data_IF_085505960954
#
_entry.id   IF_085505960954
#
_cell.length_a   1.000
_cell.length_b   1.000
_cell.length_c   1.000
_cell.angle_alpha   90.00
_cell.angle_beta   90.00
_cell.angle_gamma   90.00
#
_symmetry.space_group_name_H-M   'P 1'
#
loop_
_entity.id
_entity.type
_entity.pdbx_description
1 polymer ?
#
# COMPACT_ATOMS: atom_id res chain seq x y z
N UNK A 1 14.46 16.08 -2.34
CA UNK A 1 13.55 17.34 -3.64
C UNK A 1 12.53 17.74 -2.73
N UNK A 2 11.50 17.88 -3.70
CA UNK A 2 10.18 18.43 -3.22
C UNK A 2 9.29 17.42 -4.19
N UNK A 3 8.29 17.25 -3.51
CA UNK A 3 6.64 16.85 -4.07
C UNK A 3 7.03 16.15 -5.45
N UNK A 4 7.46 17.78 -5.99
CA UNK A 4 7.49 17.39 -7.59
C UNK A 4 8.28 16.70 -8.30
N UNK A 5 9.34 16.07 -7.48
CA UNK A 5 10.22 14.70 -7.57
C UNK A 5 9.70 13.32 -8.18
N UNK A 6 7.95 13.26 -7.70
CA UNK A 6 7.46 12.19 -7.68
C UNK A 6 6.61 12.17 -9.13
N UNK A 7 6.51 10.66 -9.60
CA UNK A 7 6.15 10.67 -10.99
C UNK A 7 4.34 11.32 -11.05
N UNK A 8 3.82 11.93 -9.85
CA UNK A 8 2.71 12.24 -10.44
C UNK A 8 2.84 14.09 -11.02
N UNK A 9 3.79 14.83 -10.91
CA UNK A 9 4.58 15.10 -12.01
C UNK A 9 3.92 15.59 -12.87
N UNK A 10 4.11 14.66 -13.38
CA UNK A 10 3.79 14.70 -14.65
C UNK A 10 2.87 13.21 -15.50
N UNK A 11 2.48 12.37 -14.49
CA UNK A 11 1.83 11.12 -14.87
C UNK A 11 0.58 11.10 -14.16
N UNK A 12 -0.79 10.66 -14.46
CA UNK A 12 -2.14 10.86 -13.58
C UNK A 12 -2.02 9.25 -12.72
N UNK A 13 -2.82 9.05 -11.89
CA UNK A 13 -3.27 7.81 -11.71
C UNK A 13 -4.70 7.57 -12.77
N UNK A 14 -5.38 6.32 -12.61
CA UNK A 14 -6.18 6.23 -13.57
C UNK A 14 -7.27 5.41 -13.09
N UNK A 15 -8.17 4.56 -13.64
CA UNK A 15 -9.08 3.40 -13.55
C UNK A 15 -9.46 2.43 -14.40
N UNK A 16 -9.36 0.94 -14.30
CA UNK A 16 -9.29 0.01 -15.03
C UNK A 16 -10.96 -0.88 -14.03
N UNK A 17 -11.48 -1.74 -15.57
CA UNK A 17 -12.78 -2.33 -15.00
C UNK A 17 -11.69 -4.11 -14.39
N UNK A 18 -11.52 -4.33 -13.50
CA UNK A 18 -10.94 -5.57 -12.93
C UNK A 18 -11.82 -6.42 -13.49
N UNK A 19 -11.31 -8.13 -13.61
CA UNK A 19 -12.08 -9.22 -14.52
C UNK A 19 -13.45 -9.92 -13.34
N UNK A 20 -13.47 -8.85 -12.36
CA UNK A 20 -15.17 -8.82 -12.07
C UNK A 20 -15.98 -7.72 -12.10
N UNK A 21 -15.93 -7.00 -13.38
CA UNK A 21 -16.31 -5.71 -13.71
C UNK A 21 -16.51 -4.65 -12.69
N UNK A 22 -16.22 -4.82 -12.01
CA UNK A 22 -15.75 -3.16 -10.92
C UNK A 22 -14.31 -2.60 -11.25
N UNK A 23 -14.62 -0.91 -11.29
CA UNK A 23 -14.15 -0.19 -11.54
C UNK A 23 -12.66 -0.11 -10.10
N UNK A 24 -11.53 -0.35 -10.45
CA UNK A 24 -10.04 -0.43 -9.71
C UNK A 24 -9.73 1.19 -9.56
N UNK A 25 -9.91 1.84 -8.93
CA UNK A 25 -8.62 3.01 -8.94
C UNK A 25 -7.21 2.60 -8.38
N UNK A 26 -6.15 3.68 -9.49
CA UNK A 26 -5.12 3.30 -9.33
C UNK A 26 -3.90 4.13 -9.45
N UNK A 27 -3.18 4.86 -8.60
CA UNK A 27 -1.87 5.91 -7.91
C UNK A 27 -1.36 5.73 -9.49
N UNK A 28 -0.23 6.99 -9.70
CA UNK A 28 0.00 7.48 -10.96
C UNK A 28 1.21 6.10 -11.11
N UNK A 29 2.34 5.52 -9.98
CA UNK A 29 2.66 4.89 -10.24
C UNK A 29 2.31 3.34 -10.55
N UNK A 30 1.33 3.15 -10.08
CA UNK A 30 0.53 1.74 -10.37
C UNK A 30 -0.26 1.82 -12.09
N UNK A 31 -0.73 3.03 -12.41
CA UNK A 31 -1.25 3.58 -13.77
C UNK A 31 -0.34 2.91 -14.56
N UNK A 32 0.65 4.11 -14.36
CA UNK A 32 2.02 3.41 -15.22
C UNK A 32 2.20 2.10 -15.37
N UNK A 33 2.39 1.31 -14.68
CA UNK A 33 2.84 0.08 -14.49
C UNK A 33 1.50 -1.03 -15.03
N UNK A 34 0.58 -0.62 -14.63
CA UNK A 34 -0.38 -1.25 -15.49
C UNK A 34 -0.43 -1.11 -17.16
N UNK A 35 -0.77 0.28 -17.29
CA UNK A 35 -0.80 0.92 -18.84
C UNK A 35 0.85 0.60 -19.89
N UNK A 36 1.55 1.20 -18.89
CA UNK A 36 2.85 1.23 -19.73
C UNK A 36 3.79 0.03 -20.05
N UNK A 37 3.50 -1.23 -18.27
CA UNK A 37 3.91 -2.20 -18.38
C UNK A 37 5.00 -2.21 -17.65
N UNK A 38 6.26 -2.81 -17.07
CA UNK A 38 7.25 -2.94 -16.18
C UNK A 38 8.22 -3.45 -17.50
N UNK A 39 7.90 -3.64 -18.21
CA UNK A 39 9.11 -3.48 -19.52
C UNK A 39 9.16 -2.52 -20.18
N UNK A 40 8.34 -1.54 -19.92
CA UNK A 40 8.29 -0.22 -20.73
C UNK A 40 7.00 -0.55 -22.40
N UNK A 41 6.54 -1.73 -22.64
CA UNK A 41 6.18 -2.43 -23.39
C UNK A 41 4.83 -1.20 -24.15
N UNK A 42 4.26 -0.71 -23.23
CA UNK A 42 2.70 -0.70 -23.27
C UNK A 42 2.95 1.24 -24.24
N UNK A 43 2.28 1.54 -23.70
CA UNK A 43 2.37 3.54 -24.15
C UNK A 43 2.31 4.43 -23.38
N UNK A 44 3.20 4.92 -22.83
CA UNK A 44 3.32 5.89 -21.90
C UNK A 44 2.64 7.20 -21.61
N UNK A 45 2.10 7.82 -23.16
CA UNK A 45 1.03 8.90 -23.11
C UNK A 45 0.05 8.57 -22.57
N UNK A 46 -0.95 7.63 -22.13
CA UNK A 46 -2.04 6.58 -21.59
C UNK A 46 -1.75 7.32 -19.78
N UNK A 47 -0.62 7.41 -19.38
CA UNK A 47 0.11 7.44 -18.33
C UNK A 47 0.28 9.10 -17.81
N UNK A 48 0.07 10.02 -18.93
CA UNK A 48 0.64 11.74 -18.88
C UNK A 48 -0.70 12.57 -18.28
N UNK A 49 -0.40 13.26 -17.30
CA UNK A 49 -1.53 14.20 -16.93
C UNK A 49 -1.55 15.51 -18.04
N UNK A 50 -2.07 16.17 -17.81
CA UNK A 50 -2.37 17.75 -19.13
C UNK A 50 -0.81 18.20 -18.80
N UNK A 51 -0.24 18.18 -17.80
CA UNK A 51 1.24 18.73 -17.63
C UNK A 51 2.25 18.02 -18.81
N UNK A 52 2.43 16.90 -17.91
CA UNK A 52 3.18 16.00 -18.98
C UNK A 52 2.90 15.68 -20.48
N UNK A 53 1.62 15.90 -20.86
CA UNK A 53 1.19 16.12 -22.01
C UNK A 53 2.09 17.21 -22.68
N UNK A 54 1.69 18.02 -21.89
CA UNK A 54 2.43 19.60 -22.36
C UNK A 54 3.76 19.71 -22.43
N UNK A 55 4.84 19.11 -21.67
CA UNK A 55 5.84 19.23 -21.11
C UNK A 55 6.49 17.90 -22.58
N UNK A 56 5.73 17.07 -22.80
CA UNK A 56 6.30 15.72 -23.94
C UNK A 56 6.11 16.80 -25.21
N UNK A 57 5.03 17.27 -25.68
CA UNK A 57 4.72 18.03 -26.84
C UNK A 57 5.67 18.93 -26.92
N UNK A 58 6.07 19.80 -26.54
CA UNK A 58 7.32 20.64 -26.06
C UNK A 58 8.83 19.79 -26.21
N UNK A 59 8.87 18.68 -25.87
CA UNK A 59 10.10 17.77 -26.25
C UNK A 59 11.34 17.82 -25.20
N UNK A 60 10.45 17.51 -24.08
CA UNK A 60 10.80 16.35 -23.21
C UNK A 60 12.28 17.19 -22.71
N UNK A 61 12.92 18.65 -22.81
CA UNK A 61 13.81 19.51 -22.06
C UNK A 61 13.54 20.53 -21.46
N UNK A 62 14.87 21.03 -21.08
CA UNK A 62 14.57 21.89 -20.42
C UNK A 62 14.31 23.16 -21.09
N UNK A 63 13.93 22.90 -22.29
CA UNK A 63 13.45 24.35 -23.04
C UNK A 63 12.16 24.46 -23.36
N UNK A 64 10.95 22.69 -22.54
CA UNK A 64 10.07 22.56 -22.48
C UNK A 64 9.51 23.19 -21.45
N UNK A 65 10.28 23.05 -20.27
CA UNK A 65 10.04 24.12 -19.07
C UNK A 65 9.41 25.25 -19.08
N UNK A 66 10.41 26.17 -20.02
CA UNK A 66 10.54 27.25 -20.01
C UNK A 66 9.42 27.44 -21.25
N UNK A 67 8.94 26.94 -22.41
CA UNK A 67 7.83 26.70 -23.29
C UNK A 67 6.62 27.14 -22.66
N UNK A 68 6.12 25.96 -21.30
CA UNK A 68 4.97 25.74 -21.01
C UNK A 68 4.67 26.42 -19.71
N UNK A 69 5.87 27.05 -19.00
CA UNK A 69 5.82 27.93 -18.17
C UNK A 69 4.45 28.95 -17.65
N UNK A 70 4.00 29.53 -18.64
CA UNK A 70 2.80 30.01 -18.41
C UNK A 70 1.39 29.31 -19.26
N UNK A 71 1.44 28.71 -19.35
CA UNK A 71 0.37 27.38 -19.67
C UNK A 71 -0.19 27.24 -18.35
N UNK A 72 -1.24 27.19 -18.27
CA UNK A 72 -2.55 26.49 -16.75
C UNK A 72 -2.75 25.35 -18.06
N UNK A 73 -2.07 24.23 -17.55
CA UNK A 73 -1.68 23.24 -18.26
C UNK A 73 -3.12 21.90 -17.76
N UNK A 74 -3.52 22.22 -16.32
CA UNK A 74 -5.04 21.37 -15.81
C UNK A 74 -6.94 22.23 -15.87
N UNK A 75 -6.34 23.49 -16.11
CA UNK A 75 -7.28 24.66 -16.22
C UNK A 75 -7.92 24.87 -15.41
N UNK A 76 -6.97 25.38 -13.65
CA UNK A 76 -7.04 25.43 -12.46
C UNK A 76 -7.53 26.78 -12.17
N UNK A 77 -7.07 27.51 -13.28
CA UNK A 77 -6.41 29.50 -13.45
C UNK A 77 -5.14 29.32 -13.26
N UNK A 78 -4.12 28.93 -12.83
CA UNK A 78 -2.89 29.33 -12.53
C UNK A 78 -2.18 28.55 -13.68
N UNK A 79 -0.74 29.22 -13.83
CA UNK A 79 0.18 28.74 -14.66
C UNK A 79 1.22 27.53 -13.99
N UNK A 80 1.31 27.26 -14.65
CA UNK A 80 2.52 25.82 -14.51
C UNK A 80 3.62 26.51 -13.42
N UNK A 81 3.98 27.88 -14.09
CA UNK A 81 5.43 28.32 -13.37
C UNK A 81 5.37 28.79 -11.50
N UNK A 82 3.42 29.10 -11.54
CA UNK A 82 3.33 29.12 -9.83
C UNK A 82 3.15 28.23 -9.33
N UNK A 83 2.63 27.22 -9.88
CA UNK A 83 2.36 26.06 -9.21
C UNK A 83 3.50 25.56 -8.72
N UNK A 84 4.44 25.23 -9.93
CA UNK A 84 6.14 24.70 -9.44
C UNK A 84 6.33 25.58 -8.23
N UNK A 85 6.51 27.29 -8.36
CA UNK A 85 7.34 27.41 -7.37
C UNK A 85 6.30 27.26 -6.16
N UNK A 86 5.28 27.43 -5.91
CA UNK A 86 4.22 26.91 -5.26
C UNK A 86 4.90 25.07 -4.40
N UNK A 87 4.82 24.30 -5.17
CA UNK A 87 5.36 22.77 -4.70
C UNK A 87 3.88 22.33 -4.72
N UNK A 88 3.52 22.93 -6.28
CA UNK A 88 2.13 22.18 -6.54
C UNK A 88 2.17 21.74 -7.99
N UNK A 89 1.43 20.36 -8.06
CA UNK A 89 1.44 19.88 -9.30
C UNK A 89 0.29 20.04 -10.32
N UNK A 90 1.03 20.77 -11.28
CA UNK A 90 0.60 21.83 -12.75
C UNK A 90 -0.42 20.36 -13.66
N UNK A 91 -0.10 19.36 -13.66
CA UNK A 91 -1.27 18.52 -14.06
C UNK A 91 -2.50 18.05 -13.35
N UNK A 92 -2.85 18.87 -12.19
CA UNK A 92 -4.14 18.09 -11.32
C UNK A 92 -4.19 19.41 -10.17
N UNK A 93 -5.73 19.78 -11.26
CA UNK A 93 -6.53 21.16 -10.89
C UNK A 93 -6.75 20.94 -8.95
N UNK A 94 -7.02 19.30 -8.90
CA UNK A 94 -7.57 19.33 -7.35
C UNK A 94 -6.04 19.82 -5.98
N UNK A 95 -5.12 20.31 -6.55
CA UNK A 95 -3.52 20.80 -6.16
C UNK A 95 -3.15 21.99 -6.43
N UNK A 96 -4.06 22.65 -6.37
CA UNK A 96 -3.95 23.94 -6.58
C UNK A 96 -2.89 25.03 -5.72
N UNK A 97 -2.55 26.44 -6.02
CA UNK A 97 -1.74 26.87 -4.72
C UNK A 97 -2.81 27.76 -3.90
N UNK A 98 -4.35 27.60 -3.95
CA UNK A 98 -5.14 27.80 -3.39
C UNK A 98 -5.25 26.65 -1.76
N UNK A 99 -4.30 25.61 -2.22
CA UNK A 99 -4.96 24.02 -1.41
C UNK A 99 -3.62 24.28 -0.42
N UNK A 100 -3.88 23.82 0.88
CA UNK A 100 -2.76 23.78 1.79
C UNK A 100 -2.36 21.72 2.23
N UNK A 101 -1.37 21.67 2.72
CA UNK A 101 -0.79 19.96 3.03
C UNK A 101 -2.13 19.69 3.60
N UNK A 102 -2.50 18.19 3.70
CA UNK A 102 -3.41 18.02 4.47
C UNK A 102 -2.67 17.75 5.79
N UNK A 103 -3.35 17.69 6.90
CA UNK A 103 -3.65 17.35 8.27
C UNK A 103 -2.60 15.94 8.18
N UNK A 104 -1.45 15.96 9.09
CA UNK A 104 -0.90 14.86 9.48
C UNK A 104 -0.50 14.33 10.63
N UNK A 105 0.24 13.30 11.19
CA UNK A 105 0.83 12.76 12.20
C UNK A 105 1.94 11.40 11.69
N UNK A 106 2.75 11.72 12.32
CA UNK A 106 3.78 11.22 12.34
C UNK A 106 3.93 10.44 13.63
N UNK A 107 4.50 8.87 13.42
CA UNK A 107 4.53 7.87 14.37
C UNK A 107 5.72 7.15 14.15
N UNK A 108 6.54 7.37 15.16
CA UNK A 108 7.89 6.48 15.68
C UNK A 108 7.52 4.92 15.97
N UNK A 109 8.40 4.22 15.58
CA UNK A 109 7.84 2.44 16.00
C UNK A 109 7.61 2.64 17.75
N UNK A 110 8.52 3.49 18.23
CA UNK A 110 8.53 3.34 19.93
C UNK A 110 7.11 4.02 20.32
N UNK A 111 6.00 4.89 19.79
CA UNK A 111 5.25 5.27 19.69
C UNK A 111 3.90 4.10 19.51
N UNK A 112 4.19 3.84 18.21
CA UNK A 112 3.57 2.53 17.89
C UNK A 112 3.35 0.98 19.02
N UNK A 113 4.56 0.69 19.45
CA UNK A 113 4.96 -0.45 20.51
C UNK A 113 4.09 -0.21 21.90
N UNK A 114 3.92 1.57 22.09
CA UNK A 114 3.46 1.81 23.40
C UNK A 114 2.12 1.80 22.88
N UNK A 115 1.05 1.64 21.94
CA UNK A 115 -0.17 1.15 21.67
C UNK A 115 -0.54 0.31 22.22
N UNK A 116 -1.90 -0.04 21.82
CA UNK A 116 -2.51 -1.14 22.14
C UNK A 116 -2.12 -2.23 21.05
N UNK A 117 -1.22 -2.94 21.78
CA UNK A 117 -0.60 -4.13 20.26
C UNK A 117 -1.96 -5.61 20.42
N UNK A 118 -1.71 -5.77 18.95
CA UNK A 118 -2.07 -7.00 18.56
C UNK A 118 -1.59 -7.96 18.23
N UNK A 119 -1.07 -9.58 18.42
CA UNK A 119 -0.52 -10.32 17.51
C UNK A 119 -1.51 -11.41 17.02
N UNK A 120 -1.32 -11.68 16.02
CA UNK A 120 -2.11 -13.13 15.12
C UNK A 120 -1.42 -13.83 14.03
N UNK A 121 -1.43 -14.58 14.90
CA UNK A 121 -0.88 -16.13 13.69
C UNK A 121 -2.00 -16.30 12.02
N UNK A 122 -1.52 -16.45 11.13
CA UNK A 122 -2.29 -16.84 9.96
C UNK A 122 -1.53 -17.29 8.73
N UNK A 123 -2.09 -17.60 7.89
CA UNK A 123 -1.76 -17.88 6.70
C UNK A 123 -1.78 -16.54 5.89
N UNK A 124 -0.67 -16.88 4.89
CA UNK A 124 -0.81 -15.09 3.83
C UNK A 124 -0.35 -16.25 2.51
N UNK A 125 -1.85 -15.95 1.58
CA UNK A 125 -1.58 -17.05 0.43
C UNK A 125 -1.07 -15.82 -0.25
N UNK A 126 -0.34 -15.91 -1.71
CA UNK A 126 0.02 -15.46 -2.45
C UNK A 126 -0.10 -16.10 -4.06
N UNK A 127 -0.96 -15.10 -4.99
CA UNK A 127 -0.93 -15.52 -6.24
C UNK A 127 0.09 -16.39 -7.16
N UNK A 128 1.74 -15.46 -7.16
CA UNK A 128 2.39 -16.23 -7.49
C UNK A 128 3.61 -16.13 -6.95
N UNK A 129 3.94 -16.21 -5.52
CA UNK A 129 4.81 -16.66 -4.91
C UNK A 129 5.06 -17.88 -3.89
N UNK A 130 5.55 -18.83 -3.13
CA UNK A 130 5.03 -19.73 -2.29
C UNK A 130 4.69 -19.09 -1.15
N UNK A 131 3.01 -19.81 -0.80
CA UNK A 131 2.47 -19.73 0.62
C UNK A 131 3.27 -19.38 1.76
N UNK A 132 2.85 -19.13 3.14
CA UNK A 132 3.53 -19.04 4.47
C UNK A 132 2.52 -18.78 5.66
N UNK A 133 2.57 -19.53 6.38
CA UNK A 133 2.44 -19.23 7.85
C UNK A 133 3.09 -18.16 8.64
N UNK A 134 2.40 -17.20 8.98
CA UNK A 134 3.71 -16.42 9.86
C UNK A 134 2.54 -16.30 10.68
N UNK A 135 3.55 -15.44 12.51
CA UNK A 135 3.09 -14.46 13.42
C UNK A 135 3.24 -12.94 13.32
N UNK A 136 2.54 -12.52 13.11
CA UNK A 136 2.83 -10.55 13.05
C UNK A 136 2.50 -9.92 14.50
N UNK A 137 3.25 -9.30 15.25
CA UNK A 137 2.77 -7.84 16.16
C UNK A 137 2.94 -7.38 15.56
N UNK A 138 1.66 -6.13 15.63
CA UNK A 138 1.64 -4.39 15.24
C UNK A 138 0.66 -4.10 15.77
N UNK A 139 -0.03 -2.98 15.62
CA UNK A 139 -1.18 -1.79 16.10
C UNK A 139 -2.34 -2.27 15.02
N UNK A 140 -3.20 -2.94 15.50
CA UNK A 140 -4.72 -2.50 14.64
C UNK A 140 -4.87 -1.14 14.16
N UNK A 141 -4.94 -1.64 12.74
CA UNK A 141 -5.37 -0.28 11.62
C UNK A 141 -5.84 0.57 12.43
N UNK A 142 -7.31 0.04 12.47
CA UNK A 142 -8.59 0.59 13.41
C UNK A 142 -8.11 1.49 14.70
N UNK A 143 -7.72 1.20 15.50
CA UNK A 143 -6.94 2.03 16.70
C UNK A 143 -5.76 3.13 16.48
N UNK A 144 -4.77 2.52 15.52
CA UNK A 144 -4.21 3.45 14.53
C UNK A 144 -4.48 5.21 14.26
N UNK A 145 -5.66 4.60 13.01
CA UNK A 145 -6.80 5.65 13.03
C UNK A 145 -7.33 6.56 13.75
N UNK A 146 -8.08 5.99 15.06
CA UNK A 146 -8.62 6.31 15.79
C UNK A 146 -8.02 7.17 16.72
N UNK A 147 -6.63 6.63 16.79
CA UNK A 147 -5.26 7.48 17.76
C UNK A 147 -5.11 8.96 16.72
N UNK A 148 -4.79 8.80 15.14
CA UNK A 148 -4.40 10.37 14.50
C UNK A 148 -5.97 10.95 14.11
N UNK A 149 -7.01 10.51 14.76
CA UNK A 149 -8.58 11.32 14.65
C UNK A 149 -9.02 10.93 13.64
N UNK A 150 -8.88 10.11 12.87
CA UNK A 150 -10.36 9.66 11.98
C UNK A 150 -11.34 10.62 11.64
N UNK A 151 -11.40 11.24 10.98
CA UNK A 151 -12.89 11.93 10.41
C UNK A 151 -14.31 11.11 10.19
N UNK A 152 -14.78 11.41 10.37
CA UNK A 152 -16.48 10.47 10.22
C UNK A 152 -16.33 10.55 8.59
N UNK A 153 -15.85 11.69 7.80
CA UNK A 153 -15.97 11.61 6.60
C UNK A 153 -14.77 10.66 5.34
N UNK A 154 -14.03 9.87 6.53
CA UNK A 154 -13.12 9.47 5.98
C UNK A 154 -13.66 7.57 5.05
N UNK A 155 -13.63 7.14 4.47
CA UNK A 155 -13.97 5.98 3.57
C UNK A 155 -12.98 4.85 3.49
N UNK A 156 -11.79 5.10 3.52
CA UNK A 156 -10.63 4.24 3.66
C UNK A 156 -9.35 4.74 3.57
N UNK A 157 -8.10 3.99 3.41
CA UNK A 157 -6.73 4.27 3.35
C UNK A 157 -6.29 3.94 2.26
N UNK A 158 -5.03 4.51 1.71
CA UNK A 158 -3.97 4.33 0.56
C UNK A 158 -3.25 4.19 1.15
N UNK A 159 -2.17 3.12 1.50
CA UNK A 159 -1.29 2.37 2.04
C UNK A 159 0.08 2.41 0.72
N UNK A 160 1.16 3.37 1.21
CA UNK A 160 2.54 3.48 0.19
C UNK A 160 3.59 3.12 1.02
N UNK A 161 4.72 2.32 0.11
CA UNK A 161 5.44 2.06 0.27
C UNK A 161 6.98 2.98 -0.85
N UNK A 162 7.98 2.82 -0.16
CA UNK A 162 9.16 3.56 -0.78
C UNK A 162 9.23 3.12 -2.18
N UNK A 163 9.10 1.81 -2.50
CA UNK A 163 9.30 1.71 -3.89
C UNK A 163 8.18 2.41 -4.84
N UNK A 164 7.23 3.34 -4.35
CA UNK A 164 5.84 3.55 -5.11
C UNK A 164 5.03 2.34 -5.08
N UNK A 165 4.83 1.25 -4.93
CA UNK A 165 3.80 0.55 -4.89
C UNK A 165 2.85 1.09 -3.68
N UNK A 166 1.58 0.68 -3.88
CA UNK A 166 0.45 1.22 -3.19
C UNK A 166 -0.65 0.92 -3.40
N UNK A 167 -1.38 0.37 -1.92
CA UNK A 167 -2.83 -0.17 -1.86
C UNK A 167 -3.82 0.51 -1.51
N UNK A 168 -5.22 0.06 -1.93
CA UNK A 168 -6.08 0.29 -1.25
C UNK A 168 -7.01 -0.37 -0.19
N UNK A 169 -7.13 0.19 1.03
CA UNK A 169 -8.50 -0.62 1.95
C UNK A 169 -9.32 0.29 2.10
N UNK A 170 -10.51 0.34 1.92
CA UNK A 170 -11.90 0.57 2.55
C UNK A 170 -12.13 0.44 4.29
N UNK A 171 -12.45 1.76 4.92
CA UNK A 171 -12.63 1.30 6.14
C UNK A 171 -13.54 0.28 6.39
N UNK A 172 -15.02 0.44 5.87
CA UNK A 172 -15.90 -0.76 5.92
C UNK A 172 -16.26 -1.80 5.44
N UNK A 173 -16.19 -2.83 5.75
CA UNK A 173 -16.93 -4.17 4.95
C UNK A 173 -17.37 -4.00 3.28
N UNK A 174 -16.58 -4.33 2.45
CA UNK A 174 -16.83 -4.12 0.66
C UNK A 174 -17.22 -5.64 0.42
N UNK A 175 -17.92 -6.01 -0.39
CA UNK A 175 -18.61 -6.89 -1.26
C UNK A 175 -17.41 -7.39 -2.47
N UNK A 176 -16.63 -6.89 -2.65
CA UNK A 176 -15.23 -7.30 -3.36
C UNK A 176 -14.58 -7.74 -3.13
N UNK A 177 -14.20 -9.50 -3.04
CA UNK A 177 -13.15 -9.96 -2.38
C UNK A 177 -12.05 -9.58 -2.26
N UNK A 178 -11.32 -8.66 -3.59
CA UNK A 178 -9.85 -7.68 -3.18
C UNK A 178 -10.09 -6.49 -2.09
N UNK A 179 -10.97 -5.90 -1.82
CA UNK A 179 -10.93 -5.12 -0.92
C UNK A 179 -11.25 -5.46 0.55
N UNK A 180 -10.01 -5.19 1.39
CA UNK A 180 -9.52 -5.52 2.71
C UNK A 180 -10.15 -4.41 3.74
N UNK A 181 -11.06 -4.82 4.67
CA UNK A 181 -11.57 -3.69 5.25
C UNK A 181 -10.56 -3.26 6.63
N UNK A 182 -10.74 -2.07 7.11
CA UNK A 182 -9.59 -1.77 8.26
C UNK A 182 -10.42 -2.14 9.15
N UNK A 183 -11.70 -1.47 9.66
CA UNK A 183 -12.52 -1.88 10.66
C UNK A 183 -12.70 -3.12 11.54
N UNK A 184 -13.05 -3.61 12.56
CA UNK A 184 -13.74 -4.92 13.23
C UNK A 184 -12.57 -6.13 12.56
N UNK A 185 -13.36 -7.38 12.50
CA UNK A 185 -12.46 -8.17 12.58
C UNK A 185 -12.93 -9.06 10.99
N UNK A 186 -11.77 -10.13 10.93
CA UNK A 186 -12.02 -11.32 9.99
C UNK A 186 -12.07 -12.59 10.15
N UNK A 187 -12.97 -13.49 10.07
CA UNK A 187 -13.22 -14.89 10.00
C UNK A 187 -11.95 -15.60 10.50
N UNK A 188 -12.59 -16.51 11.90
CA UNK A 188 -11.48 -17.52 12.19
C UNK A 188 -11.02 -18.44 10.97
N UNK A 189 -10.24 -19.18 10.99
CA UNK A 189 -9.57 -19.88 10.22
C UNK A 189 -9.18 -21.03 11.03
N UNK A 190 -8.81 -22.37 10.01
CA UNK A 190 -7.76 -23.32 10.48
C UNK A 190 -6.44 -23.71 10.02
N UNK A 191 -5.66 -24.28 10.57
CA UNK A 191 -4.25 -24.55 10.07
C UNK A 191 -4.44 -25.61 9.02
N UNK A 192 -3.59 -25.37 7.96
CA UNK A 192 -3.87 -26.37 6.92
C UNK A 192 -2.58 -26.92 6.31
N UNK A 193 -2.32 -27.61 7.13
CA UNK A 193 -1.12 -28.82 6.75
C UNK A 193 -1.28 -29.59 5.39
N UNK A 194 -0.34 -29.62 4.40
CA UNK A 194 -0.07 -31.16 3.99
C UNK A 194 1.60 -31.49 3.66
N UNK A 195 1.67 -32.10 3.85
CA UNK A 195 3.24 -32.80 3.34
C UNK A 195 3.84 -32.89 1.57
N UNK A 196 2.66 -32.90 0.87
CA UNK A 196 3.12 -32.19 -0.11
C UNK A 196 3.48 -31.05 -0.76
N UNK A 197 2.93 -29.99 0.31
CA UNK A 197 2.96 -28.20 0.05
C UNK A 197 4.26 -28.10 0.68
N UNK A 198 4.44 -28.72 2.08
CA UNK A 198 5.62 -28.54 2.23
C UNK A 198 7.25 -27.82 1.97
N UNK A 199 7.45 -26.99 2.24
CA UNK A 199 8.54 -26.45 0.85
C UNK A 199 10.22 -26.97 1.64
N UNK A 200 9.64 -27.43 3.02
CA UNK A 200 11.27 -27.82 3.74
C UNK A 200 10.81 -29.29 3.45
N UNK A 201 9.75 -30.12 3.06
CA UNK A 201 10.07 -31.45 2.74
C UNK A 201 10.58 -32.06 1.56
N UNK A 202 9.33 -31.07 0.34
CA UNK A 202 9.34 -30.68 -1.13
C UNK A 202 10.01 -29.73 -1.29
N UNK A 203 11.53 -29.22 -1.44
CA UNK A 203 11.84 -27.72 -1.61
C UNK A 203 11.70 -27.39 -2.93
N UNK A 204 11.71 -28.22 -4.55
CA UNK A 204 11.17 -28.17 -5.55
C UNK A 204 9.73 -27.85 -5.87
N UNK A 205 8.97 -28.50 -4.84
CA UNK A 205 7.45 -28.46 -5.75
C UNK A 205 6.51 -28.13 -4.56
N UNK A 206 6.83 -27.93 -3.20
CA UNK A 206 5.99 -27.56 -2.05
C UNK A 206 5.60 -26.07 -2.46
N UNK A 207 4.62 -25.55 -2.09
CA UNK A 207 4.02 -24.44 -2.47
C UNK A 207 3.91 -23.47 -0.81
N UNK A 208 3.95 -24.43 0.10
CA UNK A 208 3.48 -23.37 1.44
C UNK A 208 4.72 -23.78 2.38
N UNK A 209 5.32 -22.50 2.88
CA UNK A 209 6.60 -22.73 3.84
C UNK A 209 5.95 -22.48 5.32
N UNK A 210 6.16 -23.55 5.83
CA UNK A 210 5.77 -24.08 7.59
C UNK A 210 6.99 -24.09 8.47
N UNK A 211 7.78 -23.35 8.12
CA UNK A 211 9.50 -23.10 8.97
C UNK A 211 9.23 -22.38 9.90
N UNK A 212 8.11 -21.22 10.19
CA UNK A 212 7.95 -20.10 11.20
C UNK A 212 7.88 -20.94 12.45
N UNK A 213 8.21 -20.20 13.44
CA UNK A 213 8.32 -21.03 15.01
C UNK A 213 7.05 -21.32 15.40
N UNK A 214 6.12 -20.47 15.18
CA UNK A 214 4.86 -20.21 15.63
C UNK A 214 3.90 -21.09 14.90
N UNK A 215 4.30 -22.11 13.73
CA UNK A 215 3.97 -23.60 13.16
C UNK A 215 4.35 -24.37 14.18
N UNK A 216 4.89 -24.67 14.96
CA UNK A 216 5.36 -25.92 15.89
C UNK A 216 4.41 -26.01 16.81
N UNK A 217 4.54 -27.22 16.55
CA UNK A 217 3.54 -27.80 17.64
C UNK A 217 1.54 -28.09 16.86
N UNK A 218 1.32 -27.57 15.50
CA UNK A 218 0.40 -26.99 14.91
C UNK A 218 0.02 -28.45 13.93
N UNK A 219 -1.00 -28.84 14.11
CA UNK A 219 -1.63 -30.04 13.20
C UNK A 219 -3.02 -29.76 12.18
N UNK A 220 -2.70 -30.26 11.19
CA UNK A 220 -3.90 -29.77 9.87
C UNK A 220 -5.22 -29.88 10.38
N UNK A 221 -6.03 -29.17 10.64
CA UNK A 221 -7.47 -28.46 11.15
C UNK A 221 -7.22 -28.00 12.34
N UNK A 222 -6.21 -27.85 13.33
CA UNK A 222 -6.00 -26.86 14.36
C UNK A 222 -6.72 -25.77 14.53
N UNK A 223 -7.73 -25.18 14.98
CA UNK A 223 -8.27 -23.87 14.68
C UNK A 223 -7.09 -22.59 14.87
N UNK A 224 -7.36 -21.96 14.20
CA UNK A 224 -6.28 -20.68 14.13
C UNK A 224 -7.24 -20.01 15.82
N UNK A 225 -6.72 -19.43 16.71
CA UNK A 225 -6.46 -18.75 17.44
C UNK A 225 -6.11 -17.88 18.35
N UNK A 226 -6.77 -16.38 17.60
CA UNK A 226 -6.37 -15.09 17.49
C UNK A 226 -7.05 -14.24 18.95
N UNK A 227 -6.38 -13.26 19.89
CA UNK A 227 -7.10 -13.02 21.16
C UNK A 227 -7.57 -11.73 20.38
N UNK A 228 -9.35 -11.67 20.91
CA UNK A 228 -9.88 -10.77 19.27
C UNK A 228 -10.12 -10.72 18.62
N UNK A 229 -9.88 -12.23 18.06
CA UNK A 229 -10.01 -12.40 16.54
C UNK A 229 -9.18 -11.52 15.40
N UNK A 230 -9.09 -12.00 14.35
CA UNK A 230 -7.96 -11.25 13.13
C UNK A 230 -8.55 -10.19 12.83
N UNK A 231 -7.50 -8.89 12.95
CA UNK A 231 -7.70 -7.44 12.38
C UNK A 231 -6.75 -7.26 11.50
N UNK A 232 -6.95 -6.45 10.46
CA UNK A 232 -5.60 -5.53 9.64
C UNK A 232 -4.70 -4.73 10.87
N UNK A 233 -3.80 -5.40 10.48
CA UNK A 233 -2.89 -4.85 11.87
C UNK A 233 -1.41 -3.75 10.93
N UNK A 234 -1.10 -2.91 11.50
CA UNK A 234 0.75 -2.38 10.92
C UNK A 234 1.35 -2.95 11.81
N UNK A 235 2.01 -4.53 11.31
CA UNK A 235 3.03 -4.91 11.89
C UNK A 235 4.03 -4.06 12.06
N UNK A 236 4.99 -4.71 13.26
CA UNK A 236 6.59 -3.61 13.69
C UNK A 236 7.31 -5.25 13.43
N UNK A 237 6.98 -6.10 13.84
CA UNK A 237 7.35 -7.46 14.16
C UNK A 237 7.32 -8.56 13.22
N UNK A 238 7.80 -9.91 13.11
CA UNK A 238 7.63 -11.06 12.65
C UNK A 238 8.06 -12.02 13.37
N UNK A 239 7.25 -13.24 14.01
CA UNK A 239 7.74 -14.67 15.10
C UNK A 239 8.61 -13.76 16.23
N UNK A 240 7.74 -12.70 16.89
CA UNK A 240 8.37 -11.70 18.15
C UNK A 240 9.95 -10.81 17.57
N UNK A 241 10.33 -10.78 16.85
CA UNK A 241 11.54 -10.17 16.19
C UNK A 241 11.64 -9.04 15.49
N UNK A 242 11.80 -8.01 15.28
CA UNK A 242 11.66 -6.74 14.47
C UNK A 242 12.34 -7.35 12.75
N UNK A 243 11.32 -6.61 12.22
CA UNK A 243 11.31 -7.71 10.40
C UNK A 243 12.31 -6.71 10.00
N UNK A 244 12.99 -7.36 9.18
CA UNK A 244 14.04 -6.99 7.98
C UNK A 244 13.74 -5.61 7.46
N UNK A 245 14.58 -4.59 7.45
CA UNK A 245 13.98 -3.79 6.59
C UNK A 245 14.03 -3.71 5.63
N UNK A 246 13.11 -2.75 5.22
CA UNK A 246 13.39 -2.17 3.43
C UNK A 246 14.35 -1.92 2.66
N UNK A 247 14.84 -2.53 1.76
CA UNK A 247 15.87 -2.21 0.74
C UNK A 247 15.58 -2.34 -0.50
N UNK A 248 16.29 -0.94 -1.47
CA UNK A 248 16.43 -1.37 -2.71
C UNK A 248 16.92 -2.16 -3.30
N UNK A 249 17.06 -3.54 -4.11
CA UNK A 249 17.79 -3.80 -4.64
C UNK A 249 18.37 -3.37 -6.00
N UNK A 250 19.69 -3.98 -6.40
CA UNK A 250 19.86 -3.34 -7.78
C UNK A 250 18.99 -4.04 -8.95
N UNK A 251 17.96 -4.54 -8.89
CA UNK A 251 17.13 -4.80 -9.86
C UNK A 251 16.03 -4.09 -9.62
N UNK A 252 15.50 -2.46 -8.58
CA UNK A 252 14.98 -2.07 -8.65
C UNK A 252 13.75 -2.62 -7.92
N UNK A 253 13.89 -3.85 -7.10
CA UNK A 253 12.85 -4.51 -6.27
C UNK A 253 13.08 -4.15 -4.57
N UNK A 254 11.80 -4.06 -4.29
CA UNK A 254 11.72 -3.93 -2.78
C UNK A 254 12.16 -5.20 -2.05
N UNK A 255 13.29 -5.60 -1.36
CA UNK A 255 13.72 -6.63 -1.06
C UNK A 255 13.44 -6.09 0.71
N UNK A 256 13.20 -7.56 1.75
CA UNK A 256 12.81 -7.11 3.21
C UNK A 256 11.14 -6.72 3.32
N UNK A 257 10.30 -6.68 3.89
CA UNK A 257 9.18 -6.15 4.51
C UNK A 257 9.26 -5.21 6.09
N UNK A 258 9.77 -4.72 6.49
CA UNK A 258 10.01 -3.64 7.10
C UNK A 258 10.20 -2.59 6.84
N UNK A 259 10.38 -1.42 7.89
CA UNK A 259 10.43 -1.50 9.26
C UNK A 259 8.22 -1.74 9.98
N UNK A 260 7.79 -1.55 8.72
CA UNK A 260 6.70 -1.48 8.99
C UNK A 260 5.97 -2.09 7.71
N UNK A 261 4.53 -3.64 8.20
CA UNK A 261 4.07 -4.15 6.86
C UNK A 261 2.39 -4.15 7.32
N UNK A 262 1.38 -3.50 6.58
CA UNK A 262 -0.03 -3.69 6.84
C UNK A 262 -0.13 -5.21 6.73
N UNK A 263 -0.95 -5.97 6.99
CA UNK A 263 -0.92 -7.08 7.09
C UNK A 263 -2.50 -7.17 7.49
N UNK A 264 -3.35 -7.58 5.97
CA UNK A 264 -4.53 -8.36 6.63
C UNK A 264 -4.50 -9.17 6.47
N UNK A 265 -5.90 -10.20 7.27
CA UNK A 265 -6.20 -11.87 6.98
C UNK A 265 -6.94 -11.69 6.07
N UNK A 266 -7.27 -13.20 5.59
CA UNK A 266 -8.16 -13.58 4.33
C UNK A 266 -9.24 -13.60 5.08
N UNK A 267 -10.28 -12.31 4.09
CA UNK A 267 -11.94 -11.96 3.92
C UNK A 267 -12.50 -13.64 4.26
N UNK A 268 -11.67 -14.54 3.17
CA UNK A 268 -13.05 -16.15 3.17
C UNK A 268 -11.13 -16.69 3.12
N UNK A 269 -11.29 -17.27 4.30
CA UNK A 269 -10.02 -18.35 4.49
C UNK A 269 -10.03 -19.85 3.61
N UNK A 270 -8.81 -20.34 3.17
CA UNK A 270 -8.72 -21.24 2.25
C UNK A 270 -7.85 -21.81 2.76
N UNK A 271 -7.43 -23.00 2.22
CA UNK A 271 -6.03 -23.99 2.00
C UNK A 271 -5.02 -22.73 1.26
N UNK A 272 -3.58 -23.27 1.66
CA UNK A 272 -2.53 -22.67 0.62
C UNK A 272 -2.54 -23.17 -0.65
N UNK A 273 -2.36 -22.72 -1.68
CA UNK A 273 -2.37 -23.53 -3.20
C UNK A 273 -0.76 -22.79 -4.05
N UNK A 274 -1.01 -23.70 -4.63
CA UNK A 274 0.01 -23.59 -5.76
C UNK A 274 -0.06 -22.30 -6.41
N UNK A 275 1.22 -22.01 -6.73
CA UNK A 275 1.85 -20.46 -7.48
C UNK A 275 1.17 -20.26 -8.92
N UNK A 276 0.60 -19.88 -9.55
CA UNK A 276 0.01 -19.43 -10.80
C UNK A 276 1.39 -19.28 -11.94
N UNK A 277 2.37 -19.82 -11.34
CA UNK A 277 3.28 -19.64 -12.57
C UNK A 277 3.52 -21.21 -12.21
N UNK A 278 3.27 -21.56 -11.46
CA UNK A 278 4.11 -23.75 -11.21
C UNK A 278 3.97 -23.96 -12.56
N UNK A 279 4.66 -25.04 -13.08
CA UNK A 279 4.59 -25.62 -14.13
C UNK A 279 3.50 -27.03 -14.32
N UNK A 280 3.46 -26.97 -12.81
CA UNK A 280 2.50 -28.61 -12.54
C UNK A 280 1.52 -27.74 -11.13
N UNK A 281 0.52 -28.38 -11.76
CA UNK A 281 -1.05 -27.62 -11.29
C UNK A 281 -1.40 -28.91 -10.81
N UNK A 282 -1.38 -30.14 -11.34
CA UNK A 282 -1.72 -32.10 -10.11
C UNK A 282 -1.24 -32.14 -9.13
N UNK A 283 -2.15 -30.79 -8.21
CA UNK A 283 -1.48 -30.80 -7.12
C UNK A 283 -2.90 -30.96 -6.00
N UNK A 284 -2.49 -31.16 -4.60
CA UNK A 284 -3.93 -31.10 -3.42
C UNK A 284 -4.53 -29.83 -3.71
N UNK A 285 -4.15 -28.70 -3.69
CA UNK A 285 -4.48 -27.59 -3.41
C UNK A 285 -3.51 -27.18 -4.54
N UNK A 286 -4.36 -26.96 -6.18
CA UNK A 286 -3.95 -26.29 -7.26
C UNK A 286 -4.21 -24.38 -7.08
N UNK A 287 -3.26 -24.09 -7.98
CA UNK A 287 -3.65 -22.54 -7.87
C UNK A 287 -5.04 -22.18 -8.31
N UNK A 288 -5.80 -21.01 -7.30
CA UNK A 288 -6.96 -21.15 -7.44
C UNK A 288 -7.57 -19.86 -7.48
N UNK A 289 -7.72 -19.11 -8.56
CA UNK A 289 -7.91 -17.68 -8.77
C UNK A 289 -8.84 -16.48 -7.93
N UNK A 290 -10.24 -17.70 -7.29
CA UNK A 290 -10.75 -17.22 -6.74
C UNK A 290 -10.66 -17.45 -5.17
N UNK A 291 -9.45 -17.68 -5.08
CA UNK A 291 -9.39 -17.85 -3.59
C UNK A 291 -8.20 -16.76 -2.90
N UNK A 292 -8.23 -16.40 -1.85
CA UNK A 292 -8.33 -15.14 -0.92
C UNK A 292 -6.81 -15.01 -1.08
N UNK A 293 -6.03 -14.28 -1.49
CA UNK A 293 -4.62 -14.43 -1.89
C UNK A 293 -4.00 -12.67 -0.92
N UNK A 294 -4.73 -12.62 0.72
CA UNK A 294 -4.16 -11.77 1.35
C UNK A 294 -2.81 -11.01 1.04
N UNK A 295 -1.95 -11.81 0.80
CA UNK A 295 -0.65 -11.61 1.08
C UNK A 295 -0.15 -10.26 -0.27
N UNK A 296 -1.06 -10.36 -1.15
CA UNK A 296 -0.79 -9.45 -2.70
C UNK A 296 -1.03 -8.05 -2.17
N UNK A 297 -2.16 -8.12 -1.14
CA UNK A 297 -2.52 -6.43 -0.10
C UNK A 297 -1.60 -6.48 0.84
N UNK A 298 -0.63 -6.99 0.87
CA UNK A 298 0.09 -6.82 2.16
C UNK A 298 1.14 -5.70 1.89
N UNK A 299 1.08 -3.99 2.26
CA UNK A 299 1.57 -3.30 1.66
C UNK A 299 3.32 -4.05 2.79
N UNK A 300 4.46 -3.93 2.14
CA UNK A 300 5.66 -3.89 2.59
C UNK A 300 6.42 -2.40 3.04
N UNK A 301 7.46 -2.34 4.11
CA UNK A 301 8.08 -1.45 4.06
C UNK A 301 6.65 0.00 3.79
N UNK A 302 5.99 -0.23 4.72
CA UNK A 302 4.72 0.57 5.00
C UNK A 302 5.86 2.35 5.28
N UNK A 303 5.42 3.56 4.54
CA UNK A 303 6.15 5.03 4.71
C UNK A 303 5.03 5.71 5.44
N UNK A 304 4.02 5.62 4.38
CA UNK A 304 2.77 6.24 4.45
C UNK A 304 1.32 5.95 4.71
N UNK A 305 0.38 6.33 5.26
CA UNK A 305 -1.03 6.22 5.17
C UNK A 305 -1.75 7.29 5.05
N UNK A 306 -2.73 7.35 3.95
CA UNK A 306 -3.35 8.57 3.28
C UNK A 306 -4.96 7.81 3.82
N UNK A 307 -5.44 8.93 4.63
CA UNK A 307 -6.67 8.65 5.00
C UNK A 307 -7.56 9.07 3.82
N UNK A 308 -8.54 8.74 3.20
CA UNK A 308 -9.26 9.08 1.99
C UNK A 308 -10.75 9.72 2.62
N UNK A 309 -11.49 10.15 1.61
CA UNK A 309 -10.66 11.07 0.72
C UNK A 309 -10.15 12.78 1.14
N UNK A 310 -8.84 13.12 0.76
CA UNK A 310 -8.36 14.47 1.35
C UNK A 310 -9.55 15.44 1.82
N UNK A 311 -9.56 15.72 2.69
CA UNK A 311 -10.33 17.35 3.21
C UNK A 311 -10.59 17.97 2.60
N UNK A 312 -11.83 18.78 1.98
CA UNK A 312 -11.44 19.81 1.24
C UNK A 312 -10.51 20.86 1.35
N UNK A 313 -10.34 21.93 -0.17
CA UNK A 313 -8.85 22.61 0.15
C UNK A 313 -7.76 22.31 0.70
N UNK A 314 -7.68 21.13 0.79
CA UNK A 314 -6.35 20.37 1.31
C UNK A 314 -5.77 19.76 -0.02
N UNK A 315 -4.27 19.12 -0.47
CA UNK A 315 -3.75 18.32 -1.11
C UNK A 315 -2.66 17.41 -0.03
N UNK A 316 -2.25 15.79 -0.92
CA UNK A 316 -0.96 15.39 -0.58
C UNK A 316 0.05 16.46 0.13
N UNK A 317 0.85 16.36 1.46
CA UNK A 317 1.74 16.10 1.80
C UNK A 317 3.18 16.08 1.21
N UNK A 318 4.49 16.56 1.50
CA UNK A 318 5.80 16.19 0.78
C UNK A 318 5.96 15.04 1.26
N UNK A 319 6.01 14.09 -0.07
CA UNK A 319 6.18 12.22 0.13
C UNK A 319 7.32 12.15 0.36
N UNK A 320 8.42 13.15 -0.12
CA UNK A 320 9.71 13.04 -0.08
C UNK A 320 10.48 12.70 1.25
N UNK A 321 10.02 13.82 2.01
CA UNK A 321 10.68 13.49 3.46
C UNK A 321 9.63 12.25 3.91
N UNK A 322 8.64 11.71 3.73
CA UNK A 322 8.20 10.19 4.14
C UNK A 322 8.53 9.24 3.36
N UNK A 323 9.69 9.46 2.05
CA UNK A 323 10.02 8.05 1.52
C UNK A 323 11.08 7.65 2.25
N UNK A 324 12.26 6.71 1.90
CA UNK A 324 13.21 6.04 2.53
C UNK A 324 13.86 6.44 3.61
N UNK A 325 13.86 8.09 4.11
CA UNK A 325 13.85 8.52 5.33
C UNK A 325 12.99 7.81 6.42
N UNK A 326 12.03 8.04 6.38
CA UNK A 326 11.10 6.71 6.93
C UNK A 326 11.23 5.59 7.42
N UNK A 327 11.64 5.30 6.45
CA UNK A 327 12.64 3.81 6.63
C UNK A 327 13.56 3.38 7.68
N UNK A 328 14.82 4.42 7.27
CA UNK A 328 15.65 4.61 8.38
C UNK A 328 15.43 5.20 9.60
N UNK A 329 14.59 5.53 9.85
CA UNK A 329 14.08 6.83 11.18
C UNK A 329 12.96 5.39 11.78
N UNK A 330 12.72 4.42 11.28
CA UNK A 330 11.61 3.59 11.86
C UNK A 330 10.15 4.13 12.21
N UNK A 331 9.77 5.60 11.03
CA UNK A 331 8.64 5.97 10.94
C UNK A 331 7.61 5.93 10.25
N UNK A 332 6.42 6.55 10.40
CA UNK A 332 5.33 6.47 9.64
C UNK A 332 4.38 7.52 9.67
N UNK A 333 4.20 8.21 9.13
CA UNK A 333 2.75 9.89 8.46
C UNK A 333 1.66 8.84 8.11
N UNK A 334 0.43 8.99 9.15
CA UNK A 334 -0.74 9.21 8.94
C UNK A 334 -1.49 10.43 8.63
N UNK A 335 -1.63 10.72 7.41
CA UNK A 335 -2.43 12.01 7.00
C UNK A 335 -3.60 11.76 6.04
N UNK A 336 -4.33 13.01 5.72
CA UNK A 336 -5.74 12.75 4.94
C UNK A 336 -6.69 13.19 5.74
N UNK A 337 -8.27 12.45 5.86
CA UNK A 337 -8.88 13.13 6.67
C UNK A 337 -9.06 12.46 8.10
N UNK A 338 -7.98 13.28 8.64
CA UNK A 338 -7.79 13.50 10.09
C UNK A 338 -7.95 14.70 10.62
N UNK A 339 -8.45 14.54 12.21
CA UNK A 339 -8.39 15.88 12.74
C UNK A 339 -6.95 16.37 13.20
N UNK A 340 -7.06 17.91 12.58
CA UNK A 340 -5.74 18.47 13.17
C UNK A 340 -5.43 18.53 14.60
N UNK A 341 -4.00 17.55 15.19
CA UNK A 341 -3.79 18.22 16.61
C UNK A 341 -2.86 19.17 16.95
N UNK A 342 -2.14 19.94 15.70
CA UNK A 342 -1.81 21.24 15.62
C UNK A 342 -2.46 21.81 14.74
N UNK A 343 -3.36 22.66 14.75
CA UNK A 343 -4.44 23.66 13.26
C UNK A 343 -3.13 25.00 13.74
N UNK A 344 -2.69 25.18 12.68
CA UNK A 344 -1.87 26.62 12.32
C UNK A 344 -2.12 27.41 13.12
N UNK A 345 -1.56 27.91 13.98
CA UNK A 345 -1.87 29.07 15.10
C UNK A 345 -1.73 30.12 14.08
N UNK A 346 -2.81 30.57 14.12
CA UNK A 346 -3.16 32.20 13.65
C UNK A 346 -2.19 32.75 13.92
N UNK A 347 -1.44 33.67 13.24
CA UNK A 347 -0.83 34.08 13.56
C UNK A 347 -0.79 35.26 13.88
N UNK A 348 -0.86 35.93 15.16
CA UNK A 348 -1.68 37.76 15.22
C UNK A 348 -1.16 38.64 14.53
#
# INVERSE_FOLDING_TARGET
GTKLDHCALCHTGGQYENSKGKQVSLGSCQWCHYSYGYDGSGNIIDTLNSYGMDYLMNGRNQSAIAAIANKDSDGDGYSNAVEIATVHYPGNAGDDPTKVPAPSRVYTKAQLQAMGQHTQFLLMNTSRSGDFYAQYTGVPVEDLLKNAGVLSSATGITVYAPDGWSDYHPLEQDPDPELYHVNGTYLGAYYQYNEQADTALNPTSGWCDYGAPSCAGRSHLDAIVNKNGLKMILAYAREGVAMDAGILGDDNKLSGEGPFRIVPPQKVPSPPDQSSNAADQDVLWPYNYDWDHNAGSSTRTVTMIRVEPLPEGTTDIDVLEAGWEYVDEEKVVVYGAIADPNPPVPDI
#
